data_IF_480652029168
#
_entry.id   IF_480652029168
#
_cell.length_a   1.000
_cell.length_b   1.000
_cell.length_c   1.000
_cell.angle_alpha   90.00
_cell.angle_beta   90.00
_cell.angle_gamma   90.00
#
_symmetry.space_group_name_H-M   'P 1'
#
loop_
_entity.id
_entity.type
_entity.pdbx_description
1 polymer ?
#
# COMPACT_ATOMS: atom_id res chain seq x y z
N UNK A 1 -13.13 -1.52 -12.13
CA UNK A 1 -12.93 -1.12 -11.14
C UNK A 1 -11.86 -0.55 -10.36
N UNK A 2 -11.26 0.74 -10.16
CA UNK A 2 -10.32 0.82 -9.76
C UNK A 2 -10.48 0.44 -7.98
N UNK A 3 -9.67 -0.77 -7.67
CA UNK A 3 -9.81 -0.90 -5.88
C UNK A 3 -9.12 0.27 -5.34
N UNK A 4 -9.97 1.49 -5.13
CA UNK A 4 -9.08 2.02 -4.09
C UNK A 4 -8.80 1.39 -2.70
N UNK A 5 -7.24 1.48 -2.53
CA UNK A 5 -6.78 0.92 -2.03
C UNK A 5 -6.32 2.01 -0.59
N UNK A 6 -7.43 1.46 1.08
CA UNK A 6 -7.20 2.91 1.65
C UNK A 6 -6.96 3.15 3.39
N UNK A 7 -7.25 1.56 3.12
CA UNK A 7 -6.85 1.03 4.74
C UNK A 7 -5.87 -0.04 4.75
N UNK A 8 -5.26 -0.85 5.51
CA UNK A 8 -4.14 -2.25 5.78
C UNK A 8 -5.05 -2.90 5.44
N UNK A 9 -6.30 -3.27 5.56
CA UNK A 9 -6.85 -4.66 5.49
C UNK A 9 -7.46 -4.91 4.05
N UNK A 10 -7.51 -3.57 2.92
CA UNK A 10 -7.55 -3.83 1.94
C UNK A 10 -6.10 -3.89 1.14
N UNK A 11 -5.35 -3.51 1.83
CA UNK A 11 -3.66 -3.20 1.19
C UNK A 11 -3.36 -4.99 1.18
N UNK A 12 -3.40 -5.79 2.21
CA UNK A 12 -3.19 -6.87 3.24
C UNK A 12 -3.98 -7.84 1.76
N UNK A 13 -5.00 -7.39 1.59
CA UNK A 13 -6.00 -8.22 0.56
C UNK A 13 -5.39 -8.20 -0.98
N UNK A 14 -4.49 -7.23 -1.20
CA UNK A 14 -4.40 -6.49 -2.69
C UNK A 14 -2.65 -7.87 -2.64
N UNK A 15 -2.15 -8.23 -1.21
CA UNK A 15 -1.16 -8.34 -1.67
C UNK A 15 -0.06 -7.60 -1.01
N UNK A 16 -0.22 -6.62 -0.48
CA UNK A 16 0.93 -4.99 -0.10
C UNK A 16 1.15 -5.62 1.27
N UNK A 17 2.16 -4.40 1.65
CA UNK A 17 2.39 -4.50 2.95
C UNK A 17 2.20 -2.60 3.29
N UNK A 18 2.17 -2.38 4.39
CA UNK A 18 2.13 -0.95 4.78
C UNK A 18 3.69 -0.56 5.12
N UNK A 19 3.89 0.69 4.19
CA UNK A 19 5.25 1.41 4.64
C UNK A 19 4.80 2.44 5.15
N UNK A 20 6.24 2.89 6.04
CA UNK A 20 5.77 4.29 6.43
C UNK A 20 6.83 4.85 5.46
N UNK A 21 6.60 6.60 5.24
CA UNK A 21 6.92 7.34 4.26
C UNK A 21 6.88 6.60 2.61
N UNK A 22 8.09 6.06 2.26
CA UNK A 22 8.23 5.85 0.75
C UNK A 22 8.12 4.06 1.02
N UNK A 23 7.58 3.56 -0.47
CA UNK A 23 7.62 2.07 -0.85
C UNK A 23 9.24 2.17 -1.08
N UNK A 24 9.93 0.53 -0.74
CA UNK A 24 11.25 0.31 -0.60
C UNK A 24 11.40 -0.14 -2.42
N UNK A 25 13.25 0.10 -2.53
CA UNK A 25 13.07 -0.54 -4.04
C UNK A 25 12.62 -1.60 -4.89
N UNK A 26 12.45 -1.92 -5.56
CA UNK A 26 11.93 -2.93 -5.90
C UNK A 26 10.39 -3.41 -6.14
N UNK A 27 9.62 -2.06 -5.18
CA UNK A 27 8.12 -2.09 -4.58
C UNK A 27 7.69 -0.80 -5.41
N UNK A 28 6.20 -1.35 -5.86
CA UNK A 28 5.43 -0.20 -6.68
C UNK A 28 3.96 0.50 -5.47
N UNK A 29 4.30 1.58 -5.25
CA UNK A 29 3.08 2.22 -4.72
C UNK A 29 1.12 1.88 -5.24
N UNK A 30 0.52 1.18 -4.19
CA UNK A 30 -0.57 0.50 -4.83
C UNK A 30 -1.84 1.29 -4.10
N UNK A 31 -1.29 1.54 -2.98
CA UNK A 31 -2.60 2.62 -2.25
C UNK A 31 -1.98 3.51 -1.34
N UNK A 32 -2.60 3.47 0.27
CA UNK A 32 -2.42 3.46 0.99
C UNK A 32 -2.71 3.04 2.15
N UNK A 33 -2.46 2.83 3.55
CA UNK A 33 -2.64 2.22 4.34
C UNK A 33 -4.04 2.99 5.77
N UNK A 34 -4.56 3.95 5.28
CA UNK A 34 -5.46 4.33 6.33
C UNK A 34 -4.55 5.19 6.99
N UNK A 35 -3.15 5.55 7.32
CA UNK A 35 -2.72 6.25 8.34
C UNK A 35 -1.90 7.19 7.52
N UNK A 36 -1.31 8.59 8.10
CA UNK A 36 -0.55 9.47 7.36
C UNK A 36 0.77 9.19 7.19
N UNK A 37 1.07 9.59 6.25
CA UNK A 37 2.34 9.07 5.31
C UNK A 37 2.62 7.14 5.55
N UNK A 38 1.51 6.93 5.69
CA UNK A 38 2.08 5.20 5.25
C UNK A 38 1.06 4.88 4.07
N UNK A 39 2.01 4.27 3.42
CA UNK A 39 1.79 3.54 2.05
C UNK A 39 1.51 2.19 2.01
N UNK A 40 0.72 1.91 1.37
CA UNK A 40 0.32 0.65 0.43
C UNK A 40 1.29 -0.32 -0.98
N UNK A 41 2.30 -1.01 -0.43
CA UNK A 41 3.22 -1.09 -1.48
C UNK A 41 2.93 -2.17 -1.45
N UNK A 42 3.33 -2.98 -2.94
CA UNK A 42 3.54 -4.44 -3.37
C UNK A 42 5.37 -4.61 -4.53
N UNK A 43 5.98 -5.49 -4.22
CA UNK A 43 6.85 -6.23 -4.93
C UNK A 43 6.28 -6.38 -6.52
N UNK A 44 6.93 -5.18 -6.97
CA UNK A 44 6.68 -5.38 -8.68
C UNK A 44 6.69 -7.22 -9.10
#
# INVERSE_FOLDING_TARGET
LLKNIGNSVSCLRNKGVCMPGKCAPKMKQIGTCGMPQVKCCKRK
#
